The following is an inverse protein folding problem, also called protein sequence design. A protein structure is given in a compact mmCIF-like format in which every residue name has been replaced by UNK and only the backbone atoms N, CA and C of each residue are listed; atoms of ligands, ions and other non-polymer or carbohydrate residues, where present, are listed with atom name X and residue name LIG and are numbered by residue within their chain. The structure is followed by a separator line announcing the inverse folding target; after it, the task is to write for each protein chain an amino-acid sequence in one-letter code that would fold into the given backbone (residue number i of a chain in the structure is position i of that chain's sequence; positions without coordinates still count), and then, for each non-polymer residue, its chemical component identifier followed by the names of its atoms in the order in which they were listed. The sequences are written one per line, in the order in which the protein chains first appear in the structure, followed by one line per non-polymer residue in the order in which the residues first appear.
data_IF_979746269745
#
_entry.id   IF_979746269745
#
_cell.length_a   1.000
_cell.length_b   1.000
_cell.length_c   1.000
_cell.angle_alpha   90.00
_cell.angle_beta   90.00
_cell.angle_gamma   90.00
#
_symmetry.space_group_name_H-M   'P 1'
#
loop_
_entity.id
_entity.type
_entity.pdbx_description
1 polymer ?
#
# COMPACT_ATOMS: atom_id res chain seq x y z
N UNK A 1 3.56 29.81 15.04
CA UNK A 1 2.23 30.22 15.15
C UNK A 1 1.16 28.71 15.35
N UNK A 2 1.42 28.04 14.45
CA UNK A 2 0.99 26.92 14.35
C UNK A 2 0.60 25.86 15.73
N UNK A 3 1.60 25.99 16.30
CA UNK A 3 1.99 25.37 17.54
C UNK A 3 0.69 25.60 19.01
N UNK A 4 0.81 26.90 18.53
CA UNK A 4 -0.05 27.73 19.72
C UNK A 4 -1.65 27.29 19.39
N UNK A 5 -1.98 27.78 17.97
CA UNK A 5 -3.16 27.28 17.44
C UNK A 5 -3.14 25.71 17.75
N UNK A 6 -2.51 25.20 17.70
CA UNK A 6 -3.23 23.27 18.09
C UNK A 6 -3.23 23.39 19.45
N UNK A 7 -2.37 23.94 20.43
CA UNK A 7 -2.15 23.51 21.96
C UNK A 7 -3.73 24.48 22.48
N UNK A 8 -4.04 25.58 21.94
CA UNK A 8 -5.10 26.22 21.88
C UNK A 8 -6.93 25.21 21.62
N UNK A 9 -6.72 24.61 20.57
CA UNK A 9 -7.65 24.39 20.02
C UNK A 9 -8.06 22.97 20.80
N UNK A 10 -7.39 22.04 21.26
CA UNK A 10 -6.99 20.72 21.60
C UNK A 10 -7.66 21.18 23.50
N UNK A 11 -7.00 22.29 23.99
CA UNK A 11 -7.27 22.89 25.53
C UNK A 11 -8.41 22.84 25.34
N UNK A 12 -9.71 23.63 24.10
CA UNK A 12 -11.16 23.97 24.09
C UNK A 12 -11.59 22.20 23.86
N UNK A 13 -10.92 21.29 23.00
CA UNK A 13 -11.66 20.05 23.22
C UNK A 13 -11.50 19.16 24.06
N UNK A 14 -10.92 19.70 25.22
CA UNK A 14 -10.09 18.71 26.28
C UNK A 14 -9.73 17.97 26.27
N UNK A 15 -8.90 17.79 25.19
CA UNK A 15 -7.88 16.86 24.83
C UNK A 15 -6.79 17.52 24.66
N UNK A 16 -5.89 15.88 26.19
CA UNK A 16 -4.46 16.36 26.07
C UNK A 16 -3.51 16.40 24.79
N UNK A 17 -2.27 17.24 24.92
CA UNK A 17 -1.25 17.47 24.01
C UNK A 17 -0.64 16.03 23.46
N UNK A 18 -0.46 15.36 24.12
CA UNK A 18 0.03 13.64 24.55
C UNK A 18 -0.87 12.73 24.49
N UNK A 19 -2.75 13.39 23.83
CA UNK A 19 -3.20 12.02 24.11
C UNK A 19 -3.15 11.41 22.35
N UNK A 20 -3.82 10.27 22.08
CA UNK A 20 -3.72 9.46 21.07
C UNK A 20 -4.72 10.47 20.32
N UNK A 21 -5.87 11.10 20.74
CA UNK A 21 -6.63 11.58 20.13
C UNK A 21 -6.23 13.45 19.47
N UNK A 22 -4.93 13.07 20.20
CA UNK A 22 -4.30 15.04 19.84
C UNK A 22 -3.31 14.24 18.96
N UNK A 23 -2.95 13.24 18.63
CA UNK A 23 -2.11 12.91 16.98
C UNK A 23 -2.75 13.27 15.96
N UNK A 24 -2.19 13.96 15.05
CA UNK A 24 -2.61 14.36 13.58
C UNK A 24 -2.09 12.55 13.16
N UNK A 25 -3.62 12.22 12.66
CA UNK A 25 -3.65 11.04 11.79
C UNK A 25 -3.76 11.78 9.98
N UNK A 26 -3.23 11.84 9.17
CA UNK A 26 -3.31 11.97 8.00
C UNK A 26 -4.82 11.45 7.37
N UNK A 27 -6.18 11.95 7.18
CA UNK A 27 -7.07 11.52 6.61
C UNK A 27 -7.29 10.99 5.52
N UNK A 28 -6.36 11.55 4.63
CA UNK A 28 -6.07 11.11 3.11
C UNK A 28 -5.36 9.62 2.84
N UNK A 29 -5.61 8.50 2.56
CA UNK A 29 -4.91 7.54 1.94
C UNK A 29 -3.72 7.84 1.25
N UNK A 30 -2.68 7.45 0.89
CA UNK A 30 -1.46 7.91 0.39
C UNK A 30 -1.31 6.30 -0.13
N UNK A 31 -0.66 6.19 -1.39
CA UNK A 31 0.29 5.18 -1.66
C UNK A 31 1.32 5.83 -2.60
N UNK A 32 2.49 5.13 -2.37
CA UNK A 32 3.76 6.47 -2.79
C UNK A 32 4.43 4.93 -3.96
N UNK A 33 4.45 5.39 -4.89
CA UNK A 33 5.09 4.65 -6.05
C UNK A 33 7.01 4.94 -5.89
N UNK A 34 7.58 4.49 -5.28
CA UNK A 34 9.06 5.18 -5.19
C UNK A 34 9.95 5.43 -6.74
N UNK A 35 10.83 5.92 -6.90
CA UNK A 35 11.59 5.68 -7.48
C UNK A 35 11.28 5.54 -9.48
N UNK A 36 10.10 6.43 -9.36
CA UNK A 36 9.71 6.74 -11.00
C UNK A 36 10.70 7.93 -11.89
N UNK A 37 10.82 7.51 -12.86
CA UNK A 37 11.77 8.10 -13.79
C UNK A 37 10.81 8.93 -14.72
N UNK A 38 11.29 10.35 -14.83
CA UNK A 38 10.66 10.83 -16.16
C UNK A 38 11.53 10.53 -17.42
N UNK A 39 10.57 10.46 -18.42
CA UNK A 39 11.04 10.08 -19.72
C UNK A 39 11.73 11.20 -20.37
N UNK A 40 11.59 12.37 -19.98
CA UNK A 40 11.77 13.53 -21.07
C UNK A 40 12.70 14.15 -20.30
N UNK A 41 12.65 14.48 -18.80
CA UNK A 41 14.00 15.02 -18.32
C UNK A 41 14.44 14.63 -17.17
N UNK A 42 14.68 13.29 -17.08
CA UNK A 42 14.92 11.67 -16.26
C UNK A 42 15.07 12.31 -15.37
N UNK A 43 14.11 13.02 -14.56
CA UNK A 43 14.04 13.47 -13.31
C UNK A 43 13.50 12.23 -12.43
N UNK A 44 14.34 11.30 -11.28
CA UNK A 44 14.06 10.53 -10.63
C UNK A 44 12.97 11.14 -9.59
N UNK A 45 11.86 10.58 -9.05
CA UNK A 45 11.21 10.58 -7.68
C UNK A 45 10.06 10.07 -7.07
N UNK A 46 9.59 10.10 -6.38
CA UNK A 46 8.43 8.81 -5.68
C UNK A 46 7.54 9.90 -6.07
N UNK A 47 6.06 9.09 -6.74
CA UNK A 47 4.98 9.69 -7.27
C UNK A 47 3.65 8.97 -5.77
N UNK A 48 3.10 9.89 -5.29
CA UNK A 48 2.08 9.78 -4.68
C UNK A 48 0.84 9.75 -5.31
N UNK A 49 0.31 8.39 -5.64
CA UNK A 49 -0.66 7.97 -6.34
C UNK A 49 -2.47 8.43 -5.85
N UNK A 50 -2.21 8.93 -4.56
CA UNK A 50 -3.57 9.65 -3.97
C UNK A 50 -3.57 10.55 -3.98
N UNK A 51 -2.10 11.63 -4.20
CA UNK A 51 -2.14 13.15 -3.74
C UNK A 51 -1.43 13.36 -4.84
N UNK A 52 -0.34 13.10 -5.68
CA UNK A 52 -0.41 13.65 -6.92
C UNK A 52 -1.18 13.62 -8.22
N UNK A 53 -2.10 14.29 -8.08
CA UNK A 53 -3.67 14.01 -9.03
C UNK A 53 -3.98 14.96 -9.55
N UNK A 54 -3.51 14.83 -11.05
CA UNK A 54 -4.08 15.72 -12.39
C UNK A 54 -5.71 15.47 -12.74
N UNK A 55 -6.27 15.64 -13.30
CA UNK A 55 -7.44 15.23 -14.07
C UNK A 55 -8.18 15.77 -14.75
N UNK A 56 -8.42 15.28 -16.22
CA UNK A 56 -9.06 15.62 -17.22
C UNK A 56 -10.27 15.16 -17.44
N UNK A 57 -11.17 15.85 -18.30
CA UNK A 57 -12.37 15.55 -19.17
C UNK A 57 -12.29 14.75 -20.34
N UNK A 58 -12.97 13.37 -20.20
CA UNK A 58 -12.70 12.21 -21.40
C UNK A 58 -13.97 12.80 -21.87
N UNK A 59 -13.79 12.16 -22.96
CA UNK A 59 -14.58 12.23 -24.43
C UNK A 59 -16.39 11.96 -23.92
N UNK A 60 -16.17 11.02 -23.12
CA UNK A 60 -17.54 10.58 -22.35
C UNK A 60 -18.12 11.32 -20.93
N UNK A 61 -17.17 12.39 -20.57
CA UNK A 61 -17.37 13.14 -19.34
C UNK A 61 -16.88 12.43 -18.30
N UNK A 62 -16.01 11.36 -18.59
CA UNK A 62 -15.85 10.53 -16.68
C UNK A 62 -14.51 11.69 -16.74
N UNK A 63 -13.73 11.65 -15.93
CA UNK A 63 -12.44 12.49 -15.17
C UNK A 63 -11.73 11.26 -15.07
N UNK A 64 -10.57 11.22 -16.22
CA UNK A 64 -9.47 10.38 -16.12
C UNK A 64 -8.22 11.01 -15.17
N UNK A 65 -7.47 10.67 -14.17
CA UNK A 65 -6.34 10.78 -13.48
C UNK A 65 -5.40 10.55 -14.37
N UNK A 66 -4.51 11.21 -14.09
CA UNK A 66 -2.94 11.50 -14.72
C UNK A 66 -1.79 12.09 -13.57
N UNK A 67 -0.53 11.67 -14.37
CA UNK A 67 0.35 12.22 -13.41
C UNK A 67 1.37 13.39 -14.40
N UNK A 68 2.17 14.56 -13.99
CA UNK A 68 2.71 15.03 -14.63
C UNK A 68 3.81 15.08 -13.76
N UNK A 69 5.47 15.36 -14.56
CA UNK A 69 6.35 15.52 -13.76
C UNK A 69 6.63 17.04 -13.49
N UNK A 70 7.38 17.43 -11.77
CA UNK A 70 6.95 18.68 -11.78
C UNK A 70 8.13 19.56 -11.98
N UNK A 71 9.28 18.93 -12.84
CA UNK A 71 10.00 19.48 -13.31
C UNK A 71 10.06 20.11 -14.62
N UNK A 72 9.24 19.23 -15.47
CA UNK A 72 9.26 19.54 -17.00
C UNK A 72 7.65 19.68 -17.56
N UNK A 73 6.58 19.20 -16.61
CA UNK A 73 5.43 19.29 -16.74
C UNK A 73 4.90 18.29 -17.82
N UNK A 74 5.93 17.51 -18.42
CA UNK A 74 5.82 16.07 -19.39
C UNK A 74 4.93 14.98 -18.41
N UNK A 75 4.03 14.34 -19.09
CA UNK A 75 2.79 13.43 -18.64
C UNK A 75 3.54 12.34 -18.43
N UNK A 76 3.45 11.47 -16.93
CA UNK A 76 4.19 10.25 -17.05
C UNK A 76 3.60 8.87 -17.66
N UNK A 77 4.18 8.64 -18.33
CA UNK A 77 3.66 6.73 -19.35
C UNK A 77 2.65 6.53 -18.61
N UNK A 78 1.55 6.41 -18.25
CA UNK A 78 0.53 5.65 -17.57
C UNK A 78 0.64 3.95 -17.61
N UNK A 79 1.19 3.15 -18.48
CA UNK A 79 1.36 1.92 -18.64
C UNK A 79 2.33 1.59 -17.70
N UNK A 80 3.50 2.25 -17.66
CA UNK A 80 4.76 1.89 -17.17
C UNK A 80 4.48 1.90 -15.61
N UNK A 81 3.94 3.32 -15.06
CA UNK A 81 3.67 3.29 -14.07
C UNK A 81 2.50 1.78 -13.62
N UNK A 82 1.42 1.84 -14.54
CA UNK A 82 0.98 0.39 -14.48
C UNK A 82 1.81 -1.03 -13.88
N UNK A 83 2.26 -1.29 -14.91
CA UNK A 83 3.37 -2.11 -14.86
C UNK A 83 4.04 -2.05 -13.55
N UNK A 84 4.64 -0.89 -13.15
CA UNK A 84 5.13 -1.01 -11.50
C UNK A 84 4.45 -1.16 -10.54
N UNK A 85 3.27 -0.79 -10.27
CA UNK A 85 2.00 -1.31 -9.65
C UNK A 85 1.87 -2.72 -9.80
N UNK A 86 2.10 -3.51 -11.15
CA UNK A 86 1.65 -4.87 -10.95
C UNK A 86 2.86 -5.39 -10.52
N UNK A 87 4.03 -4.96 -10.39
CA UNK A 87 5.45 -5.58 -9.94
C UNK A 87 5.21 -5.52 -8.54
N UNK A 88 4.97 -4.33 -8.07
CA UNK A 88 4.31 -4.37 -6.64
C UNK A 88 3.78 -5.04 -5.85
N UNK A 89 2.53 -5.75 -6.71
CA UNK A 89 1.59 -6.77 -5.86
C UNK A 89 2.10 -7.86 -6.29
N UNK A 90 3.08 -8.17 -7.13
CA UNK A 90 3.52 -9.48 -7.28
C UNK A 90 5.25 -9.80 -6.45
N UNK A 91 5.98 -8.69 -6.04
CA UNK A 91 6.64 -8.53 -5.12
C UNK A 91 5.80 -8.80 -3.82
N UNK A 92 4.66 -8.44 -3.30
CA UNK A 92 4.33 -8.58 -1.91
C UNK A 92 3.40 -10.19 -2.22
N UNK A 93 3.12 -10.77 -3.39
CA UNK A 93 2.51 -11.82 -3.06
C UNK A 93 4.00 -13.05 -2.99
N UNK A 94 4.96 -12.81 -3.51
CA UNK A 94 6.70 -13.41 -3.09
C UNK A 94 6.98 -13.30 -1.64
N UNK A 95 7.12 -11.82 -0.93
CA UNK A 95 7.24 -11.99 0.33
C UNK A 95 6.26 -12.62 1.08
N UNK A 96 5.07 -12.25 0.83
CA UNK A 96 3.98 -13.17 1.81
C UNK A 96 4.10 -14.69 1.78
N UNK A 97 4.73 -15.24 0.66
CA UNK A 97 4.75 -16.35 0.22
C UNK A 97 6.28 -17.22 1.21
N UNK A 98 7.02 -15.88 1.15
CA UNK A 98 8.41 -16.82 1.08
C UNK A 98 8.77 -15.60 2.71
N UNK A 99 7.32 -15.60 3.70
CA UNK A 99 8.05 -15.02 4.92
C UNK A 99 7.88 -16.06 5.85
N UNK A 100 9.11 -15.45 6.88
CA UNK A 100 9.36 -16.38 8.14
C UNK A 100 7.63 -16.24 9.12
N UNK A 101 7.63 -17.62 9.29
CA UNK A 101 6.64 -18.16 10.23
C UNK A 101 7.16 -17.89 12.03
N UNK A 102 6.23 -17.25 12.28
CA UNK A 102 6.83 -16.15 13.92
C UNK A 102 5.87 -17.07 15.00
N UNK A 103 6.23 -18.01 16.01
CA UNK A 103 5.52 -18.64 17.17
C UNK A 103 4.56 -17.26 17.73
N UNK A 104 3.24 -17.67 18.21
CA UNK A 104 2.19 -17.10 18.88
C UNK A 104 2.72 -16.74 19.83
N UNK A 105 3.00 -17.51 21.11
CA UNK A 105 3.73 -17.25 22.74
C UNK A 105 5.15 -16.21 22.62
N UNK A 106 5.97 -17.25 22.19
CA UNK A 106 7.60 -16.15 22.05
C UNK A 106 7.93 -15.48 21.36
N UNK A 107 6.91 -15.17 20.32
CA UNK A 107 7.31 -14.38 18.61
C UNK A 107 9.15 -15.24 18.11
N UNK A 108 9.37 -16.40 18.63
CA UNK A 108 10.31 -16.83 17.68
C UNK A 108 10.34 -17.41 16.28
N UNK A 109 10.98 -17.14 15.87
CA UNK A 109 11.29 -17.45 14.23
C UNK A 109 11.15 -18.94 14.16
N UNK A 110 10.20 -19.19 12.91
CA UNK A 110 10.89 -20.80 12.99
C UNK A 110 12.12 -21.23 12.12
N UNK A 111 12.86 -21.96 12.62
CA UNK A 111 14.18 -22.56 12.10
C UNK A 111 14.31 -23.99 12.47
N UNK A 112 12.97 -24.75 12.47
CA UNK A 112 13.08 -26.16 12.28
C UNK A 112 11.62 -26.04 11.54
N UNK A 113 11.80 -27.42 10.54
CA UNK A 113 10.49 -27.96 9.91
C UNK A 113 9.84 -28.16 10.98
N UNK A 114 9.79 -28.08 11.94
CA UNK A 114 9.31 -28.97 13.12
C UNK A 114 7.36 -28.04 13.20
N UNK A 115 6.07 -29.08 13.30
CA UNK A 115 4.73 -28.89 13.60
C UNK A 115 4.63 -27.25 14.61
N UNK A 116 5.29 -27.53 15.52
CA UNK A 116 4.81 -26.51 16.77
C UNK A 116 6.43 -25.90 17.36
N UNK A 117 6.55 -24.82 18.50
CA UNK A 117 7.75 -24.54 18.82
C UNK A 117 8.02 -24.72 20.11
N UNK A 118 9.89 -25.14 20.45
CA UNK A 118 9.87 -25.74 21.94
C UNK A 118 9.41 -24.85 22.83
N UNK A 119 8.63 -23.48 22.86
CA UNK A 119 7.96 -23.77 23.67
C UNK A 119 6.25 -23.76 23.93
N UNK A 120 6.33 -24.48 22.68
CA UNK A 120 4.80 -25.50 22.75
C UNK A 120 4.06 -24.46 22.40
N UNK A 121 4.44 -23.30 21.46
CA UNK A 121 3.75 -22.53 20.71
C UNK A 121 3.15 -22.38 19.36
N UNK A 122 2.10 -22.46 18.42
CA UNK A 122 1.66 -22.68 17.30
C UNK A 122 2.36 -21.75 16.40
N UNK A 123 3.06 -21.89 14.92
CA UNK A 123 3.61 -20.48 14.05
C UNK A 123 2.49 -20.36 13.50
N UNK A 124 2.57 -19.09 13.37
CA UNK A 124 1.37 -18.17 12.69
C UNK A 124 2.31 -17.03 11.39
N UNK A 125 1.85 -16.61 10.16
CA UNK A 125 2.69 -16.14 9.50
C UNK A 125 2.79 -14.52 9.93
N UNK A 126 4.01 -13.89 9.77
CA UNK A 126 4.45 -12.99 10.45
C UNK A 126 3.34 -11.46 10.13
N UNK A 127 3.11 -11.20 8.51
CA UNK A 127 2.44 -10.72 8.00
C UNK A 127 1.05 -11.29 8.01
N UNK A 128 -0.14 -10.35 8.71
CA UNK A 128 -1.41 -11.34 8.15
C UNK A 128 -2.05 -10.92 6.55
N UNK A 129 -3.18 -11.91 6.57
CA UNK A 129 -3.69 -12.00 5.07
C UNK A 129 -4.55 -10.72 5.11
N UNK A 130 -4.94 -10.35 6.06
CA UNK A 130 -5.88 -9.09 6.17
C UNK A 130 -4.82 -7.24 5.55
N UNK A 131 -3.41 -7.45 6.37
CA UNK A 131 -2.64 -6.90 5.85
C UNK A 131 -2.45 -6.18 4.82
N UNK A 132 -2.05 -7.75 4.00
CA UNK A 132 -1.92 -7.75 2.67
C UNK A 132 -3.27 -7.37 2.04
N UNK A 133 -3.98 -7.62 2.44
CA UNK A 133 -5.29 -7.45 1.51
C UNK A 133 -6.10 -5.93 1.32
N UNK A 134 -5.57 -5.11 2.57
CA UNK A 134 -5.54 -3.59 2.82
C UNK A 134 -5.33 -2.98 1.58
N UNK A 135 -3.39 -3.20 1.53
CA UNK A 135 -3.10 -2.94 0.27
C UNK A 135 -3.11 -2.87 -0.63
N UNK A 136 -4.07 -4.69 -1.11
CA UNK A 136 -4.93 -4.75 -2.43
C UNK A 136 -6.15 -4.15 -2.67
N UNK A 137 -6.88 -3.49 -1.69
CA UNK A 137 -7.95 -3.07 -1.60
C UNK A 137 -7.72 -1.22 -2.10
N UNK A 138 -6.25 -0.94 -1.33
CA UNK A 138 -5.95 0.34 -1.56
C UNK A 138 -5.63 0.77 -2.81
N UNK A 139 -4.48 -0.24 -3.71
CA UNK A 139 -4.37 -0.48 -5.37
C UNK A 139 -5.79 -0.29 -5.96
N UNK A 140 -6.69 -1.24 -5.68
CA UNK A 140 -7.99 -1.84 -6.33
C UNK A 140 -8.91 -0.15 -6.42
N UNK A 141 -8.85 0.45 -5.67
CA UNK A 141 -9.17 1.61 -5.14
C UNK A 141 -8.32 2.92 -6.63
N UNK A 142 -7.19 2.96 -6.68
CA UNK A 142 -6.11 3.58 -6.90
C UNK A 142 -6.54 3.13 -8.83
N UNK A 143 -6.97 1.47 -8.77
CA UNK A 143 -6.87 1.41 -10.67
C UNK A 143 -8.33 1.82 -11.22
N UNK A 144 -9.08 1.46 -10.21
CA UNK A 144 -10.29 1.97 -10.79
C UNK A 144 -10.47 3.39 -11.11
N UNK A 145 -10.01 4.52 -10.07
CA UNK A 145 -10.22 5.60 -10.40
C UNK A 145 -8.73 6.47 -11.72
N UNK A 146 -7.91 5.58 -11.92
CA UNK A 146 -6.99 5.76 -12.72
C UNK A 146 -7.24 4.75 -13.99
N UNK A 147 -8.42 3.89 -14.34
CA UNK A 147 -8.60 3.36 -15.41
C UNK A 147 -7.43 2.34 -15.59
N UNK A 148 -6.42 1.51 -14.87
CA UNK A 148 -5.67 0.57 -14.78
C UNK A 148 -6.53 -0.75 -14.72
N UNK A 149 -6.84 -0.91 -16.57
CA UNK A 149 -7.10 -2.58 -16.44
C UNK A 149 -6.29 -3.62 -15.95
N UNK A 150 -4.63 -3.28 -16.65
CA UNK A 150 -4.25 -4.44 -16.22
C UNK A 150 -4.16 -4.77 -14.79
N UNK A 151 -3.37 -4.00 -14.47
CA UNK A 151 -3.47 -3.78 -12.65
C UNK A 151 -4.87 -4.53 -12.30
N UNK A 152 -6.18 -4.04 -12.65
CA UNK A 152 -7.36 -4.75 -11.93
C UNK A 152 -7.46 -6.16 -12.15
N UNK A 153 -7.23 -6.60 -13.19
CA UNK A 153 -7.22 -8.28 -13.62
C UNK A 153 -6.17 -8.99 -12.69
N UNK A 154 -4.88 -8.21 -12.42
CA UNK A 154 -4.18 -8.56 -11.70
C UNK A 154 -4.49 -9.22 -10.09
N UNK A 155 -5.35 -7.65 -9.72
CA UNK A 155 -5.78 -7.58 -8.31
C UNK A 155 -6.65 -8.32 -8.16
N UNK A 156 -7.77 -8.92 -9.17
CA UNK A 156 -8.77 -9.66 -8.83
C UNK A 156 -8.26 -11.42 -8.78
N UNK A 157 -7.23 -11.65 -9.40
CA UNK A 157 -6.24 -12.88 -9.30
C UNK A 157 -6.11 -12.77 -8.03
N UNK A 158 -5.09 -11.91 -7.85
CA UNK A 158 -5.07 -12.12 -5.73
C UNK A 158 -6.08 -11.69 -5.04
N UNK A 159 -7.28 -11.41 -5.07
CA UNK A 159 -8.81 -11.22 -4.35
C UNK A 159 -8.72 -12.90 -4.59
N UNK A 160 -9.09 -13.38 -5.22
CA UNK A 160 -9.66 -14.97 -5.98
C UNK A 160 -9.15 -16.44 -5.46
N UNK A 161 -7.67 -15.39 -4.80
CA UNK A 161 -6.64 -17.06 -4.43
C UNK A 161 -5.76 -17.87 -5.37
N UNK A 162 -5.98 -17.48 -6.61
CA UNK A 162 -5.77 -18.20 -7.51
C UNK A 162 -4.01 -18.79 -7.37
N UNK A 163 -3.17 -17.55 -6.52
CA UNK A 163 -1.95 -17.90 -6.17
C UNK A 163 -2.11 -18.60 -4.88
N UNK A 164 -1.44 -19.63 -4.12
CA UNK A 164 -1.62 -20.02 -2.54
C UNK A 164 -0.82 -19.14 -1.88
N UNK A 165 -2.25 -18.63 -1.32
CA UNK A 165 -1.73 -17.71 0.19
C UNK A 165 -1.83 -18.62 1.35
N UNK A 166 -1.77 -20.04 1.02
CA UNK A 166 -2.19 -20.89 2.16
C UNK A 166 -1.36 -22.21 2.39
N UNK A 167 -0.13 -21.79 3.40
CA UNK A 167 0.59 -23.46 4.04
C UNK A 167 0.30 -23.58 5.17
N UNK A 168 -0.70 -23.06 5.72
CA UNK A 168 -1.19 -23.37 7.36
C UNK A 168 -2.47 -24.06 6.83
N UNK A 169 -2.54 -25.34 5.89
CA UNK A 169 -3.02 -26.85 5.92
C UNK A 169 -2.13 -27.80 5.67
N UNK A 170 -1.21 -27.87 5.55
CA UNK A 170 -0.30 -29.15 5.30
C UNK A 170 0.50 -29.54 6.70
N UNK A 171 -0.63 -29.52 7.29
CA UNK A 171 0.19 -30.54 8.90
C UNK A 171 -1.33 -31.39 9.37
#
# INVERSE_FOLDING_TARGET
QVSKCRKNLLRLLHVGEFSKAAQFEDPCLTFVLPEVICNFCMECRDIDLCRDVHKEEGEDGEQIGFWRCPACTTEYDKDAIEYALIDVVRKQQITFNLQDLVCDKCNGIQRLLTPSCPCSGVYRNRTSREDVMTTVKTLDSIAQFYQLRLLQDVLQDAKDGAVPMDISGAA
#
